data_IF_343014232198
#
_entry.id   IF_343014232198
#
_cell.length_a   1.000
_cell.length_b   1.000
_cell.length_c   1.000
_cell.angle_alpha   90.00
_cell.angle_beta   90.00
_cell.angle_gamma   90.00
#
_symmetry.space_group_name_H-M   'P 1'
#
loop_
_entity.id
_entity.type
_entity.pdbx_description
1 polymer ?
#
# COMPACT_ATOMS: atom_id res chain seq x y z
N UNK A 1 -21.12 -15.14 36.23
CA UNK A 1 -21.78 -13.54 34.98
C UNK A 1 -20.97 -12.71 34.73
N UNK A 2 -20.67 -11.99 35.63
CA UNK A 2 -19.31 -10.89 35.69
C UNK A 2 -18.38 -10.94 34.82
N UNK A 3 -17.57 -12.30 34.85
CA UNK A 3 -16.17 -12.41 34.74
C UNK A 3 -16.33 -13.23 32.99
N UNK A 4 -17.51 -13.61 32.67
CA UNK A 4 -17.70 -14.50 31.55
C UNK A 4 -18.09 -12.91 30.72
N UNK A 5 -18.77 -12.10 31.04
CA UNK A 5 -19.06 -10.84 30.44
C UNK A 5 -17.43 -9.85 30.06
N UNK A 6 -16.77 -10.16 31.16
CA UNK A 6 -15.04 -9.33 30.80
C UNK A 6 -14.43 -9.96 30.31
N UNK A 7 -14.75 -11.56 29.50
CA UNK A 7 -13.74 -12.21 28.69
C UNK A 7 -13.99 -11.65 27.08
N UNK A 8 -15.87 -11.80 27.22
CA UNK A 8 -16.58 -11.33 26.07
C UNK A 8 -16.06 -9.92 25.19
N UNK A 9 -16.23 -9.15 26.12
CA UNK A 9 -15.11 -7.50 25.57
C UNK A 9 -14.09 -7.83 25.59
N UNK A 10 -12.94 -7.96 26.04
CA UNK A 10 -11.45 -8.63 25.80
C UNK A 10 -11.41 -9.00 24.74
N UNK A 11 -11.88 -10.46 24.41
CA UNK A 11 -12.02 -11.04 22.63
C UNK A 11 -12.81 -10.08 21.91
N UNK A 12 -13.94 -9.60 22.13
CA UNK A 12 -14.41 -8.48 20.92
C UNK A 12 -13.26 -7.47 20.80
N UNK A 13 -13.19 -6.66 21.72
CA UNK A 13 -11.98 -5.33 21.62
C UNK A 13 -10.72 -5.97 20.72
N UNK A 14 -10.12 -7.54 21.27
CA UNK A 14 -8.96 -7.78 20.69
C UNK A 14 -9.37 -7.88 19.14
N UNK A 15 -10.12 -8.12 18.67
CA UNK A 15 -11.02 -8.86 17.08
C UNK A 15 -11.23 -7.31 15.99
N UNK A 16 -11.65 -6.24 17.11
CA UNK A 16 -11.93 -5.08 16.67
C UNK A 16 -10.56 -4.45 16.24
N UNK A 17 -9.63 -4.46 17.04
CA UNK A 17 -8.20 -3.63 17.33
C UNK A 17 -7.64 -4.39 15.78
N UNK A 18 -7.49 -5.89 15.77
CA UNK A 18 -6.80 -6.52 14.61
C UNK A 18 -7.18 -6.10 13.53
N UNK A 19 -8.77 -6.01 13.28
CA UNK A 19 -9.36 -5.44 11.68
C UNK A 19 -8.62 -4.19 11.51
N UNK A 20 -8.98 -3.25 12.40
CA UNK A 20 -8.42 -1.85 12.29
C UNK A 20 -6.71 -1.89 11.84
N UNK A 21 -6.24 -2.20 12.17
CA UNK A 21 -4.40 -2.17 11.79
C UNK A 21 -4.28 -3.19 10.90
N UNK A 22 -5.20 -3.94 10.29
CA UNK A 22 -5.02 -4.82 9.22
C UNK A 22 -5.53 -3.72 7.26
N UNK A 23 -6.70 -2.88 7.93
CA UNK A 23 -7.38 -1.71 7.16
C UNK A 23 -6.48 -0.28 6.91
N UNK A 24 -6.02 -0.10 8.00
CA UNK A 24 -5.12 0.99 8.14
C UNK A 24 -4.11 0.74 7.06
N UNK A 25 -3.01 -0.11 7.85
CA UNK A 25 -1.98 -0.57 6.84
C UNK A 25 -2.01 -1.02 5.58
N UNK A 26 -3.22 -1.39 5.25
CA UNK A 26 -3.67 -1.42 3.96
C UNK A 26 -3.71 -0.22 3.06
N UNK A 27 -4.25 0.46 3.44
CA UNK A 27 -4.81 1.94 3.12
C UNK A 27 -3.50 2.92 3.02
N UNK A 28 -2.24 2.94 4.08
CA UNK A 28 -0.84 3.14 3.72
C UNK A 28 -0.32 3.07 3.24
N UNK A 29 -0.40 1.95 2.30
CA UNK A 29 0.73 1.19 1.05
C UNK A 29 -0.28 1.95 0.39
N UNK A 30 -1.51 1.33 0.27
CA UNK A 30 -2.30 1.27 -1.41
C UNK A 30 -2.54 2.78 -1.81
N UNK A 31 -2.82 3.69 -0.83
CA UNK A 31 -2.74 5.16 -1.45
C UNK A 31 -1.68 5.69 -1.88
N UNK A 32 -0.50 5.54 -1.02
CA UNK A 32 0.66 6.50 -1.71
C UNK A 32 0.95 5.70 -3.25
N UNK A 33 0.55 4.21 -3.48
CA UNK A 33 1.09 3.51 -4.81
C UNK A 33 0.07 3.84 -5.64
N UNK A 34 -0.95 4.04 -5.52
CA UNK A 34 -2.24 4.47 -6.45
C UNK A 34 -1.70 5.96 -6.85
N UNK A 35 -1.29 7.22 -5.85
CA UNK A 35 -1.17 7.95 -6.42
C UNK A 35 0.20 8.25 -7.38
N UNK A 36 1.21 7.59 -6.80
CA UNK A 36 2.49 7.22 -7.62
C UNK A 36 1.94 6.75 -8.94
N UNK A 37 1.07 6.16 -9.47
CA UNK A 37 1.13 5.37 -10.39
C UNK A 37 0.17 6.26 -11.16
N UNK A 38 -1.17 7.37 -10.89
CA UNK A 38 -1.52 8.23 -11.47
C UNK A 38 -0.86 9.41 -11.74
N UNK A 39 0.53 9.51 -10.62
CA UNK A 39 1.42 10.51 -11.19
C UNK A 39 2.75 10.07 -12.71
N UNK A 40 2.56 9.01 -12.06
CA UNK A 40 3.39 8.20 -13.56
C UNK A 40 2.78 8.47 -14.76
N UNK A 41 1.68 8.16 -14.69
CA UNK A 41 0.45 8.12 -16.08
C UNK A 41 0.76 9.62 -16.56
N UNK A 42 0.26 10.60 -15.54
CA UNK A 42 0.29 12.16 -15.95
C UNK A 42 1.87 12.32 -16.53
N UNK A 43 3.39 11.80 -15.92
CA UNK A 43 4.62 11.79 -16.27
C UNK A 43 4.63 12.16 -17.54
N UNK A 44 4.43 10.69 -17.93
CA UNK A 44 4.51 9.70 -19.59
C UNK A 44 3.46 10.94 -20.74
N UNK A 45 2.50 10.77 -20.02
CA UNK A 45 1.58 12.02 -21.47
C UNK A 45 2.55 13.29 -21.90
N UNK A 46 2.81 13.93 -20.50
CA UNK A 46 3.86 15.14 -20.70
C UNK A 46 5.23 14.70 -21.29
N UNK A 47 5.66 13.96 -21.06
CA UNK A 47 7.22 13.12 -22.03
C UNK A 47 6.76 12.97 -23.57
N UNK A 48 5.32 12.64 -23.49
CA UNK A 48 5.01 11.98 -25.37
C UNK A 48 4.84 13.77 -25.54
N UNK A 49 4.65 14.71 -25.30
CA UNK A 49 4.22 15.67 -25.91
C UNK A 49 5.45 16.91 -26.40
N UNK A 50 6.51 16.71 -25.28
CA UNK A 50 8.14 17.21 -25.34
C UNK A 50 8.98 15.87 -26.01
N UNK A 51 9.23 15.87 -27.28
CA UNK A 51 9.70 15.08 -28.38
C UNK A 51 11.14 14.47 -27.76
N UNK A 52 12.09 15.77 -27.20
CA UNK A 52 13.44 15.87 -26.67
C UNK A 52 13.66 14.75 -25.20
N UNK A 53 12.69 14.82 -24.43
CA UNK A 53 12.39 13.89 -23.42
C UNK A 53 11.78 12.02 -23.91
N UNK A 54 11.24 11.82 -24.83
CA UNK A 54 10.32 11.02 -24.95
C UNK A 54 11.34 9.42 -24.78
N UNK A 55 12.47 9.28 -25.01
CA UNK A 55 13.57 8.80 -24.57
C UNK A 55 13.64 8.50 -23.10
N UNK A 56 13.11 9.33 -22.46
CA UNK A 56 12.92 8.68 -20.44
C UNK A 56 11.83 7.99 -20.23
N UNK A 57 10.75 7.68 -21.01
CA UNK A 57 9.57 7.08 -20.74
C UNK A 57 9.79 5.76 -20.32
N UNK A 58 10.92 5.04 -21.25
CA UNK A 58 11.23 3.69 -20.76
C UNK A 58 11.63 3.46 -19.05
N UNK A 59 12.25 4.36 -18.87
CA UNK A 59 13.10 4.61 -17.60
C UNK A 59 12.05 5.14 -16.37
N UNK A 60 10.84 5.77 -16.61
CA UNK A 60 10.06 6.49 -15.96
C UNK A 60 9.09 4.92 -15.63
N UNK A 61 8.67 4.11 -16.73
CA UNK A 61 7.42 3.15 -16.08
C UNK A 61 8.53 1.88 -15.82
N UNK A 62 9.77 1.41 -16.14
CA UNK A 62 10.60 1.19 -15.40
C UNK A 62 10.52 1.26 -13.68
N UNK A 63 10.76 2.54 -13.52
CA UNK A 63 10.61 2.84 -12.13
C UNK A 63 9.37 2.47 -11.49
N UNK A 64 8.57 2.98 -12.12
CA UNK A 64 7.06 2.67 -11.37
C UNK A 64 6.48 0.93 -11.46
N UNK A 65 6.97 0.06 -12.25
CA UNK A 65 6.89 -0.95 -12.43
C UNK A 65 8.06 -1.74 -10.90
N UNK A 66 9.27 -1.37 -11.02
CA UNK A 66 9.67 -1.57 -9.79
C UNK A 66 9.61 -1.29 -8.30
N UNK A 67 8.80 0.15 -8.24
CA UNK A 67 8.22 0.57 -7.17
C UNK A 67 6.97 -0.36 -6.69
N UNK A 68 5.87 -0.78 -7.36
CA UNK A 68 4.95 -1.47 -7.58
C UNK A 68 5.39 -3.00 -6.89
N UNK A 69 6.15 -3.53 -7.40
CA UNK A 69 6.74 -4.39 -7.10
C UNK A 69 7.50 -4.46 -5.59
N UNK A 70 8.45 -3.81 -5.39
CA UNK A 70 8.61 -3.36 -4.26
C UNK A 70 8.10 -3.00 -3.03
N UNK A 71 6.69 -2.42 -3.65
CA UNK A 71 5.37 -2.69 -2.11
C UNK A 71 4.62 -3.41 -1.99
N UNK A 72 4.42 -4.15 -2.99
CA UNK A 72 3.90 -5.88 -2.71
C UNK A 72 5.00 -6.69 -2.18
N UNK A 73 6.57 -6.68 -2.44
CA UNK A 73 7.29 -7.31 -1.89
C UNK A 73 7.08 -7.11 -0.18
N UNK A 74 7.63 -5.54 -0.16
CA UNK A 74 7.88 -5.48 1.42
C UNK A 74 6.44 -5.72 2.21
N UNK A 75 5.23 -5.34 1.77
CA UNK A 75 4.41 -5.92 2.43
C UNK A 75 4.12 -7.64 2.77
N UNK A 76 4.88 -8.29 1.47
CA UNK A 76 4.34 -9.32 1.59
C UNK A 76 5.61 -10.43 2.67
N UNK A 77 6.24 -9.58 3.34
CA UNK A 77 7.43 -9.65 4.42
C UNK A 77 7.37 -9.18 5.21
N UNK A 78 6.77 -8.00 5.47
CA UNK A 78 6.67 -7.35 6.78
C UNK A 78 4.91 -7.03 7.42
N UNK A 79 4.16 -7.55 6.43
CA UNK A 79 2.81 -7.57 6.50
C UNK A 79 2.61 -8.65 7.62
N UNK A 80 3.51 -10.11 7.62
CA UNK A 80 3.73 -11.02 8.38
C UNK A 80 3.98 -11.01 10.09
N UNK A 81 4.91 -9.60 9.92
CA UNK A 81 5.54 -9.31 11.01
C UNK A 81 4.55 -8.55 12.20
N UNK A 82 3.42 -8.12 11.45
CA UNK A 82 2.17 -7.46 12.42
C UNK A 82 1.28 -8.22 12.67
N UNK A 83 1.56 -9.62 12.20
CA UNK A 83 0.15 -10.44 12.53
C UNK A 83 1.15 -11.46 14.01
N UNK A 84 2.18 -10.80 14.81
CA UNK A 84 2.34 -11.57 15.87
C UNK A 84 2.37 -11.09 16.82
#
# INVERSE_FOLDING_TARGET
MFLWLMLKTLVEVRYIMKDKYFITTWLLILVPLTVFLIITIWVVDLLFLAPQWRQAIPAVVGFAATFLVLGVFIRGKFGKLVLF
#
